data_IF_883904001834
#
_entry.id   IF_883904001834
#
_cell.length_a   1.000
_cell.length_b   1.000
_cell.length_c   1.000
_cell.angle_alpha   90.00
_cell.angle_beta   90.00
_cell.angle_gamma   90.00
#
_symmetry.space_group_name_H-M   'P 1'
#
loop_
_entity.id
_entity.type
_entity.pdbx_description
1 polymer ?
#
# COMPACT_ATOMS: atom_id res chain seq x y z
N UNK A 1 32.84 38.36 12.71
CA UNK A 1 32.85 37.51 13.99
C UNK A 1 31.61 37.14 14.50
N UNK A 2 30.83 36.47 13.38
CA UNK A 2 29.11 36.69 13.39
C UNK A 2 29.05 35.12 13.74
N UNK A 3 28.84 34.80 14.97
CA UNK A 3 28.23 33.60 15.64
C UNK A 3 27.10 33.58 16.10
N UNK A 4 26.09 34.13 16.07
CA UNK A 4 24.69 34.72 17.04
C UNK A 4 23.65 34.15 16.05
N UNK A 5 23.89 34.16 14.49
CA UNK A 5 22.46 33.92 14.02
C UNK A 5 22.16 32.54 13.78
N UNK A 6 22.76 31.42 14.42
CA UNK A 6 22.47 30.13 14.45
C UNK A 6 22.00 30.09 15.71
N UNK A 7 22.21 30.01 16.83
CA UNK A 7 21.19 29.76 18.22
C UNK A 7 19.96 30.40 18.29
N UNK A 8 19.47 32.04 17.37
CA UNK A 8 18.45 32.39 17.19
C UNK A 8 17.53 31.81 16.56
N UNK A 9 17.79 31.13 15.22
CA UNK A 9 17.17 30.60 14.38
C UNK A 9 16.72 28.93 14.99
N UNK A 10 17.61 28.28 16.00
CA UNK A 10 17.70 27.22 16.86
C UNK A 10 16.46 27.34 17.83
N UNK A 11 16.65 28.44 18.43
CA UNK A 11 15.23 28.87 19.28
C UNK A 11 13.79 29.37 18.85
N UNK A 12 13.92 29.54 17.48
CA UNK A 12 12.79 30.18 16.73
C UNK A 12 12.04 28.71 16.02
N UNK A 13 13.11 27.56 15.75
CA UNK A 13 12.62 26.22 15.04
C UNK A 13 11.93 25.53 15.87
N UNK A 14 12.31 25.60 17.63
CA UNK A 14 12.26 25.51 18.66
C UNK A 14 10.39 25.79 18.99
N UNK A 15 10.08 27.41 18.60
CA UNK A 15 8.54 27.75 18.58
C UNK A 15 8.01 27.35 17.29
N UNK A 16 8.81 27.40 16.26
CA UNK A 16 7.95 26.31 15.23
C UNK A 16 7.33 25.20 15.40
N UNK A 17 8.38 24.51 16.01
CA UNK A 17 8.13 23.27 16.16
C UNK A 17 7.26 22.99 17.02
N UNK A 18 7.23 23.77 18.28
CA UNK A 18 6.22 23.52 19.32
C UNK A 18 4.71 23.82 18.71
N UNK A 19 4.71 25.08 18.07
CA UNK A 19 3.32 25.51 17.24
C UNK A 19 2.93 24.33 16.19
N UNK A 20 3.61 23.56 15.23
CA UNK A 20 3.50 22.36 14.40
C UNK A 20 2.72 21.23 14.99
N UNK A 21 3.64 21.24 16.61
CA UNK A 21 3.23 20.08 17.39
C UNK A 21 1.70 20.21 18.39
N UNK A 22 1.09 21.06 18.18
CA UNK A 22 0.38 21.66 18.68
C UNK A 22 -0.75 21.67 18.02
N UNK A 23 -0.75 22.28 16.06
CA UNK A 23 -1.70 22.30 15.77
C UNK A 23 -1.86 20.38 15.24
N UNK A 24 -0.88 19.85 15.37
CA UNK A 24 -0.77 18.61 14.79
C UNK A 24 -1.99 17.62 16.17
N UNK A 25 -1.60 18.11 17.08
CA UNK A 25 -2.73 17.17 18.29
C UNK A 25 -3.83 17.93 18.22
N UNK A 26 -4.17 19.17 17.54
CA UNK A 26 -5.19 19.51 17.39
C UNK A 26 -6.44 19.38 16.31
N UNK A 27 -5.64 18.82 15.22
CA UNK A 27 -6.49 18.21 14.09
C UNK A 27 -6.48 17.23 14.31
N UNK A 28 -5.56 16.52 14.94
CA UNK A 28 -6.15 14.86 15.73
C UNK A 28 -7.35 15.35 16.65
N UNK A 29 -7.65 16.13 17.19
CA UNK A 29 -8.88 16.13 17.72
C UNK A 29 -10.42 17.03 16.89
N UNK A 30 -9.62 17.59 15.99
CA UNK A 30 -10.71 18.43 15.46
C UNK A 30 -11.03 17.47 14.20
N UNK A 31 -10.30 16.47 13.92
CA UNK A 31 -10.52 15.45 12.78
C UNK A 31 -11.22 14.17 13.53
N UNK A 32 -11.95 14.15 14.59
CA UNK A 32 -12.50 13.30 15.16
C UNK A 32 -14.11 13.61 15.34
N UNK A 33 -14.12 14.49 14.93
CA UNK A 33 -16.07 15.14 14.41
C UNK A 33 -16.13 14.76 12.95
N UNK A 34 -16.67 13.27 13.16
CA UNK A 34 -17.36 13.31 12.74
C UNK A 34 -18.38 13.76 11.82
N UNK A 35 -17.70 13.69 10.37
CA UNK A 35 -19.14 13.08 9.58
C UNK A 35 -19.76 12.22 9.46
N UNK A 36 -20.22 11.61 10.76
CA UNK A 36 -20.92 10.09 10.79
C UNK A 36 -21.32 9.98 9.66
N UNK A 37 -21.28 8.99 8.91
CA UNK A 37 -22.42 8.61 8.09
C UNK A 37 -22.17 8.60 6.37
N UNK A 38 -21.61 9.96 6.08
CA UNK A 38 -21.49 10.72 4.60
C UNK A 38 -20.97 9.51 3.91
N UNK A 39 -20.09 8.50 3.56
CA UNK A 39 -19.44 7.13 3.39
C UNK A 39 -20.03 6.35 3.13
N UNK A 40 -20.68 5.62 4.51
CA UNK A 40 -21.67 4.92 4.60
C UNK A 40 -22.86 5.04 3.61
N UNK A 41 -23.24 6.13 4.08
CA UNK A 41 -24.47 6.51 2.91
C UNK A 41 -24.31 6.50 1.52
N UNK A 42 -23.15 7.01 0.89
CA UNK A 42 -23.11 7.07 -0.47
C UNK A 42 -22.65 6.03 -1.15
N UNK A 43 -22.07 4.83 -0.05
CA UNK A 43 -21.48 3.30 -0.22
C UNK A 43 -22.45 2.98 -0.22
N UNK A 44 -24.12 2.78 0.59
CA UNK A 44 -25.29 2.31 0.34
C UNK A 44 -25.79 2.83 -0.85
N UNK A 45 -26.25 4.36 -1.29
CA UNK A 45 -26.46 4.66 -2.26
C UNK A 45 -25.68 3.84 -3.70
N UNK A 46 -24.56 3.80 -4.12
CA UNK A 46 -24.26 3.41 -5.04
C UNK A 46 -24.40 1.25 -4.73
N UNK A 47 -24.17 1.44 -4.13
CA UNK A 47 -23.72 -0.55 -3.57
C UNK A 47 -25.29 -0.59 -2.51
N UNK A 48 -26.65 -1.22 -2.92
CA UNK A 48 -27.49 -1.13 -1.91
C UNK A 48 -27.20 -2.74 -0.96
N UNK A 49 -26.74 -3.52 -1.54
CA UNK A 49 -26.02 -4.77 -0.87
C UNK A 49 -25.37 -4.26 0.32
N UNK A 50 -24.58 -3.20 0.40
CA UNK A 50 -23.44 -3.31 1.50
C UNK A 50 -24.68 -2.76 2.35
N UNK A 51 -25.61 -2.23 2.59
CA UNK A 51 -26.57 -1.51 3.85
C UNK A 51 -26.43 -2.41 4.82
N UNK A 52 -26.77 -4.02 4.62
CA UNK A 52 -26.49 -4.98 5.48
C UNK A 52 -25.37 -5.00 6.28
N UNK A 53 -24.26 -4.89 5.60
CA UNK A 53 -23.05 -5.21 6.49
C UNK A 53 -22.86 -4.14 7.30
N UNK A 54 -22.45 -2.98 6.64
CA UNK A 54 -22.24 -1.60 7.20
C UNK A 54 -23.18 -1.13 8.20
N UNK A 55 -24.60 -1.55 8.34
CA UNK A 55 -25.47 -0.67 8.69
C UNK A 55 -25.99 -1.38 10.74
N UNK A 56 -24.73 -2.43 10.95
CA UNK A 56 -24.97 -2.75 12.62
C UNK A 56 -26.01 -3.86 12.47
N UNK A 57 -25.79 -5.28 12.50
CA UNK A 57 -25.84 -6.10 12.81
C UNK A 57 -24.88 -7.45 13.20
N UNK A 58 -24.09 -7.08 14.59
CA UNK A 58 -23.48 -8.22 15.03
C UNK A 58 -24.44 -9.92 15.33
N UNK A 59 -24.60 -10.46 14.56
CA UNK A 59 -24.90 -12.10 14.95
C UNK A 59 -23.44 -12.63 14.94
N UNK A 60 -22.80 -13.21 15.97
CA UNK A 60 -22.25 -14.14 15.82
C UNK A 60 -22.58 -15.24 15.66
N UNK A 61 -22.00 -15.79 14.49
CA UNK A 61 -22.32 -17.38 14.17
C UNK A 61 -20.91 -18.39 14.78
N UNK A 62 -21.54 -19.65 14.51
CA UNK A 62 -20.21 -20.13 15.36
C UNK A 62 -19.28 -20.59 14.13
N UNK A 63 -18.05 -20.30 14.58
CA UNK A 63 -17.33 -21.17 13.37
C UNK A 63 -17.54 -22.29 12.45
N UNK A 64 -18.45 -22.07 11.52
CA UNK A 64 -18.50 -23.57 10.44
C UNK A 64 -17.07 -22.90 9.61
N UNK A 65 -16.56 -24.20 9.53
CA UNK A 65 -14.96 -24.20 9.31
C UNK A 65 -14.99 -23.26 7.66
N UNK A 66 -15.07 -21.75 7.70
CA UNK A 66 -15.34 -20.99 6.39
C UNK A 66 -13.67 -21.41 5.68
N UNK A 67 -13.74 -22.70 4.40
CA UNK A 67 -12.90 -22.59 3.61
C UNK A 67 -13.12 -21.21 3.06
N UNK A 68 -11.91 -20.71 3.12
CA UNK A 68 -11.37 -19.54 3.05
C UNK A 68 -11.84 -18.68 1.39
N UNK A 69 -13.25 -17.77 1.52
CA UNK A 69 -13.67 -17.30 0.58
C UNK A 69 -12.85 -16.12 -0.23
N UNK A 70 -11.24 -16.39 0.18
CA UNK A 70 -9.92 -15.33 -0.40
C UNK A 70 -9.76 -16.65 -1.55
N UNK A 71 -10.47 -15.94 -2.68
CA UNK A 71 -9.71 -16.82 -4.00
C UNK A 71 -8.63 -16.89 -3.80
N UNK A 72 -7.74 -18.28 -4.00
CA UNK A 72 -6.45 -18.71 -4.25
C UNK A 72 -6.10 -17.35 -5.50
N UNK A 73 -4.32 -17.25 -5.62
CA UNK A 73 -3.95 -17.28 -7.00
C UNK A 73 -4.28 -18.00 -7.67
N UNK A 74 -4.31 -17.13 -8.90
CA UNK A 74 -4.69 -17.73 -10.25
C UNK A 74 -4.06 -19.02 -10.80
N UNK A 75 -4.87 -19.93 -11.15
CA UNK A 75 -4.42 -21.09 -11.96
C UNK A 75 -3.51 -20.74 -12.75
N UNK A 76 -2.21 -21.29 -13.10
CA UNK A 76 -0.94 -21.68 -13.39
C UNK A 76 -1.60 -22.21 -15.17
N UNK A 77 -0.79 -21.45 -16.11
CA UNK A 77 -1.38 -21.89 -17.28
C UNK A 77 -0.51 -23.45 -17.52
N UNK A 78 -2.13 -24.14 -18.26
CA UNK A 78 -1.55 -25.80 -18.24
C UNK A 78 -0.23 -26.09 -19.03
N UNK A 79 0.54 -25.01 -19.47
CA UNK A 79 2.10 -25.47 -20.75
C UNK A 79 2.72 -24.21 -19.86
N UNK A 80 2.89 -23.82 -18.61
CA UNK A 80 4.09 -23.36 -17.77
C UNK A 80 5.46 -23.92 -18.48
N UNK A 81 5.54 -25.69 -18.40
CA UNK A 81 6.79 -25.68 -18.58
C UNK A 81 7.21 -25.61 -20.31
N UNK A 82 6.72 -25.28 -21.17
CA UNK A 82 6.72 -25.36 -22.51
C UNK A 82 7.16 -23.06 -22.66
N UNK A 83 6.89 -22.74 -21.84
CA UNK A 83 6.74 -20.76 -21.83
C UNK A 83 8.10 -21.18 -21.11
N UNK A 84 8.88 -21.90 -20.23
CA UNK A 84 9.86 -22.29 -19.26
C UNK A 84 10.78 -22.63 -20.68
N UNK A 85 10.39 -23.89 -21.24
CA UNK A 85 11.16 -23.87 -22.00
C UNK A 85 11.95 -23.15 -22.97
N UNK A 86 10.77 -22.62 -23.77
CA UNK A 86 11.11 -21.31 -24.57
C UNK A 86 11.89 -20.03 -24.52
N UNK A 87 11.57 -20.10 -23.06
CA UNK A 87 12.30 -18.80 -22.36
C UNK A 87 13.68 -19.15 -22.09
N UNK A 88 13.92 -20.26 -21.88
CA UNK A 88 15.05 -20.70 -21.21
C UNK A 88 16.07 -20.99 -23.21
N UNK A 89 15.68 -21.20 -24.03
CA UNK A 89 15.96 -21.08 -25.60
C UNK A 89 16.46 -20.30 -25.87
N UNK A 90 15.21 -19.54 -25.69
CA UNK A 90 15.75 -17.66 -26.24
C UNK A 90 17.08 -17.45 -25.02
N UNK A 91 17.24 -17.19 -24.35
CA UNK A 91 18.44 -16.90 -23.33
C UNK A 91 19.31 -17.85 -23.46
N UNK A 92 19.51 -19.20 -24.38
CA UNK A 92 20.65 -19.73 -24.59
C UNK A 92 21.31 -19.12 -26.06
N UNK A 93 20.12 -18.92 -27.06
CA UNK A 93 20.22 -18.73 -27.99
C UNK A 93 20.71 -17.12 -28.44
N UNK A 94 20.10 -16.58 -27.74
CA UNK A 94 20.69 -15.01 -27.09
C UNK A 94 22.72 -14.93 -26.87
N UNK A 95 23.20 -15.88 -26.73
CA UNK A 95 24.31 -15.98 -26.87
C UNK A 95 25.21 -16.29 -28.70
N UNK A 96 24.35 -16.66 -29.53
CA UNK A 96 24.78 -16.70 -30.73
C UNK A 96 24.09 -16.13 -32.00
N UNK A 97 23.20 -15.19 -31.54
CA UNK A 97 23.41 -14.18 -32.82
C UNK A 97 23.33 -12.68 -31.89
N UNK A 98 24.61 -12.38 -31.61
CA UNK A 98 25.64 -11.36 -31.47
C UNK A 98 25.58 -10.64 -30.70
N UNK A 99 26.75 -10.64 -29.58
CA UNK A 99 27.77 -9.34 -29.59
C UNK A 99 28.98 -10.27 -28.82
N UNK A 100 29.94 -9.99 -28.90
CA UNK A 100 31.11 -10.78 -28.04
C UNK A 100 30.89 -10.07 -26.94
N UNK A 101 30.20 -10.40 -25.64
CA UNK A 101 30.53 -9.82 -24.27
C UNK A 101 32.21 -9.48 -24.25
N UNK A 102 32.90 -8.96 -24.28
CA UNK A 102 34.14 -8.32 -23.80
C UNK A 102 34.36 -8.31 -22.36
N UNK A 103 35.16 -8.82 -21.89
CA UNK A 103 35.26 -9.19 -20.40
C UNK A 103 35.59 -10.80 -19.61
N UNK A 104 36.48 -10.85 -19.77
CA UNK A 104 37.77 -11.26 -18.87
C UNK A 104 38.73 -12.61 -19.03
N UNK A 105 39.68 -11.38 -19.12
CA UNK A 105 41.04 -12.36 -19.36
C UNK A 105 41.62 -12.61 -18.03
N UNK A 106 41.25 -14.00 -17.93
CA UNK A 106 42.57 -14.58 -16.41
C UNK A 106 43.45 -14.94 -17.00
#
# INVERSE_FOLDING_TARGET
MDKTSKADEVRQEESFKEQLDRIAMQSKQDGQEQQPNTLVEKITEYIPAASKILGGASKEQPQQTAQSGVPGPPHRPDHDDKIEEFVRDQHRSGRETGVPIAGEDN
#
